data_IF_415784165152
#
_entry.id   IF_415784165152
#
_cell.length_a   1.000
_cell.length_b   1.000
_cell.length_c   1.000
_cell.angle_alpha   90.00
_cell.angle_beta   90.00
_cell.angle_gamma   90.00
#
_symmetry.space_group_name_H-M   'P 1'
#
loop_
_entity.id
_entity.type
_entity.pdbx_description
1 polymer ?
#
# COMPACT_ATOMS: atom_id res chain seq x y z
N UNK A 1 -11.89 80.64 0.75
CA UNK A 1 -10.66 79.44 1.25
C UNK A 1 -11.29 79.03 2.44
N UNK A 2 -12.50 77.94 2.25
CA UNK A 2 -13.03 77.03 3.36
C UNK A 2 -13.74 76.26 2.98
N UNK A 3 -13.94 75.86 1.73
CA UNK A 3 -14.93 74.93 1.20
C UNK A 3 -14.17 73.53 0.88
N UNK A 4 -12.71 73.77 0.14
CA UNK A 4 -12.21 72.07 -0.35
C UNK A 4 -11.30 71.37 0.86
N UNK A 5 -11.12 71.51 2.41
CA UNK A 5 -10.83 71.23 3.31
C UNK A 5 -11.71 69.97 4.26
N UNK A 6 -12.83 69.94 3.50
CA UNK A 6 -14.14 69.28 4.04
C UNK A 6 -14.42 68.05 3.51
N UNK A 7 -14.07 67.86 1.65
CA UNK A 7 -13.89 67.04 1.25
C UNK A 7 -12.79 65.86 1.52
N UNK A 8 -11.64 66.48 1.51
CA UNK A 8 -10.78 65.45 1.66
C UNK A 8 -10.83 64.70 2.95
N UNK A 9 -11.57 65.18 3.93
CA UNK A 9 -11.33 64.65 5.43
C UNK A 9 -12.41 63.24 5.29
N UNK A 10 -13.43 63.62 4.27
CA UNK A 10 -14.44 62.47 3.96
C UNK A 10 -14.26 61.65 3.25
N UNK A 11 -13.10 61.63 2.30
CA UNK A 11 -12.84 60.31 1.25
C UNK A 11 -11.89 59.94 2.38
N UNK A 12 -10.91 59.99 2.82
CA UNK A 12 -10.23 59.56 3.89
C UNK A 12 -10.80 58.65 4.60
N UNK A 13 -12.13 59.12 5.34
CA UNK A 13 -12.70 58.18 6.41
C UNK A 13 -13.63 56.98 5.69
N UNK A 14 -13.88 56.99 4.96
CA UNK A 14 -14.27 55.56 3.48
C UNK A 14 -13.48 54.82 3.68
N UNK A 15 -12.13 54.85 3.38
CA UNK A 15 -11.55 53.54 2.90
C UNK A 15 -10.85 52.97 4.06
N UNK A 16 -11.18 53.18 5.22
CA UNK A 16 -10.99 52.52 5.84
C UNK A 16 -11.37 51.26 6.22
N UNK A 17 -13.13 51.76 5.97
CA UNK A 17 -14.17 50.57 6.54
C UNK A 17 -14.25 49.49 5.77
N UNK A 18 -13.16 49.47 4.46
CA UNK A 18 -13.25 47.78 3.47
C UNK A 18 -12.12 47.29 3.39
N UNK A 19 -11.79 46.52 4.60
CA UNK A 19 -10.90 45.43 4.81
C UNK A 19 -11.86 44.27 5.21
N UNK A 20 -11.88 43.62 3.77
CA UNK A 20 -12.59 42.20 4.15
C UNK A 20 -11.83 41.48 4.91
N UNK A 21 -12.90 41.53 5.97
CA UNK A 21 -12.75 39.99 6.86
C UNK A 21 -12.55 38.82 6.65
N UNK A 22 -11.84 38.40 5.53
CA UNK A 22 -11.51 37.08 4.80
C UNK A 22 -10.48 36.78 6.28
N UNK A 23 -10.85 36.26 6.94
CA UNK A 23 -10.54 35.41 8.12
C UNK A 23 -11.27 34.36 7.66
N UNK A 24 -10.76 33.44 6.34
CA UNK A 24 -10.55 32.28 6.17
C UNK A 24 -10.03 31.70 7.33
N UNK A 25 -10.95 30.64 8.37
CA UNK A 25 -10.37 29.88 8.94
C UNK A 25 -9.35 28.35 8.13
N UNK A 26 -8.14 29.33 8.66
CA UNK A 26 -7.24 28.42 7.95
C UNK A 26 -7.57 26.56 7.99
N UNK A 27 -8.20 25.88 6.70
CA UNK A 27 -8.28 24.97 7.18
C UNK A 27 -7.44 23.88 7.93
N UNK A 28 -7.50 23.62 9.01
CA UNK A 28 -6.14 22.80 9.52
C UNK A 28 -5.87 21.71 8.44
N UNK A 29 -4.66 21.73 8.42
CA UNK A 29 -4.13 20.27 7.29
C UNK A 29 -4.06 18.86 8.53
N UNK A 30 -4.42 17.90 7.86
CA UNK A 30 -4.97 16.82 8.47
C UNK A 30 -3.74 16.51 9.35
N UNK A 31 -3.89 16.06 10.42
CA UNK A 31 -2.29 15.59 10.88
C UNK A 31 -1.97 14.08 10.79
N UNK A 32 -2.98 13.37 10.08
CA UNK A 32 -2.76 11.74 9.75
C UNK A 32 -3.76 11.57 8.65
N UNK A 33 -3.49 11.29 6.86
CA UNK A 33 -4.22 10.11 6.40
C UNK A 33 -2.95 9.13 6.00
N UNK A 34 -4.40 7.91 6.58
CA UNK A 34 -4.29 6.76 6.13
C UNK A 34 -4.85 6.28 4.89
N UNK A 35 -4.20 5.83 4.18
CA UNK A 35 -3.99 5.15 2.86
C UNK A 35 -4.54 3.81 3.26
N UNK A 36 -5.56 2.95 3.09
CA UNK A 36 -5.69 1.44 2.99
C UNK A 36 -5.85 0.75 1.60
N UNK A 37 -4.98 0.25 1.27
CA UNK A 37 -5.20 -0.58 -0.27
C UNK A 37 -5.57 -2.11 0.21
N UNK A 38 -6.30 -2.97 -0.35
CA UNK A 38 -7.00 -4.28 -0.08
C UNK A 38 -6.68 -4.68 -1.38
N UNK A 39 -5.53 -5.81 -1.52
CA UNK A 39 -5.44 -6.29 -3.11
C UNK A 39 -6.57 -7.50 -3.33
N UNK A 40 -6.98 -7.62 -4.28
CA UNK A 40 -7.56 -8.94 -4.85
C UNK A 40 -9.61 -8.47 -3.56
N UNK A 41 -9.74 -7.56 -3.39
CA UNK A 41 -11.00 -6.93 -3.08
C UNK A 41 -11.78 -6.18 -3.83
N UNK A 42 -12.31 -7.38 -5.03
CA UNK A 42 -13.54 -6.98 -5.86
C UNK A 42 -14.82 -5.81 -5.15
N UNK A 43 -14.69 -4.76 -5.88
CA UNK A 43 -16.13 -3.57 -5.75
C UNK A 43 -17.54 -3.77 -5.19
N UNK A 44 -17.75 -5.27 -4.99
CA UNK A 44 -19.16 -5.67 -5.00
C UNK A 44 -19.04 -6.20 -3.35
N UNK A 45 -17.80 -6.47 -3.04
CA UNK A 45 -17.66 -7.74 -1.86
C UNK A 45 -18.19 -6.86 -0.66
N UNK A 46 -17.52 -5.60 -0.36
CA UNK A 46 -17.92 -4.83 0.79
C UNK A 46 -19.61 -4.49 0.95
N UNK A 47 -20.42 -4.02 -0.01
CA UNK A 47 -21.74 -4.51 0.01
C UNK A 47 -22.19 -5.68 -0.08
N UNK A 48 -21.61 -6.77 -0.42
CA UNK A 48 -22.51 -8.00 -0.52
C UNK A 48 -22.91 -8.75 0.94
N UNK A 49 -21.37 -8.49 1.32
CA UNK A 49 -21.03 -9.11 2.32
C UNK A 49 -20.95 -8.45 4.28
N UNK A 50 -21.84 -6.77 3.50
CA UNK A 50 -22.44 -6.01 4.59
C UNK A 50 -22.72 -6.35 6.20
N UNK A 51 -24.19 -7.61 5.72
CA UNK A 51 -24.72 -8.17 6.67
C UNK A 51 -23.60 -9.10 8.08
N UNK A 52 -22.32 -9.16 7.53
CA UNK A 52 -21.50 -9.85 7.96
C UNK A 52 -20.03 -9.14 8.94
N UNK A 53 -20.12 -8.20 7.98
CA UNK A 53 -19.43 -7.25 8.83
C UNK A 53 -19.57 -6.98 10.11
N UNK A 54 -18.65 -6.64 10.84
CA UNK A 54 -18.97 -5.37 12.51
C UNK A 54 -19.53 -4.16 12.02
N UNK A 55 -19.33 -3.40 12.71
CA UNK A 55 -19.92 -2.03 12.91
C UNK A 55 -18.72 -1.50 12.41
N UNK A 56 -17.25 -1.59 12.43
CA UNK A 56 -16.43 -0.84 12.55
C UNK A 56 -16.02 -1.19 11.14
N UNK A 57 -14.32 -0.44 10.67
CA UNK A 57 -13.54 -1.29 8.90
C UNK A 57 -15.19 -0.89 8.20
N UNK A 58 -15.53 -1.53 7.64
CA UNK A 58 -15.66 -1.36 5.63
C UNK A 58 -17.40 -0.45 6.48
N UNK A 59 -17.84 -1.13 7.33
CA UNK A 59 -19.01 -0.96 7.53
C UNK A 59 -18.78 0.68 8.23
N UNK A 60 -18.16 1.36 8.71
CA UNK A 60 -18.60 2.14 9.31
C UNK A 60 -17.67 3.42 8.49
N UNK A 61 -16.47 3.07 7.55
CA UNK A 61 -16.50 3.74 6.29
C UNK A 61 -17.38 3.95 5.66
N UNK A 62 -18.30 3.22 5.10
CA UNK A 62 -19.19 2.95 4.21
C UNK A 62 -20.85 4.08 5.00
N UNK A 63 -20.48 4.27 5.92
CA UNK A 63 -22.17 4.82 6.86
C UNK A 63 -21.21 6.10 6.84
N UNK A 64 -20.00 6.25 7.27
CA UNK A 64 -19.75 7.76 8.23
C UNK A 64 -18.68 8.43 6.99
N UNK A 65 -18.47 8.02 6.15
CA UNK A 65 -17.14 8.06 5.11
C UNK A 65 -18.31 8.64 3.46
N UNK A 66 -17.49 8.88 2.33
CA UNK A 66 -17.59 8.76 1.16
C UNK A 66 -17.59 7.81 0.70
N UNK A 67 -18.71 7.49 0.00
CA UNK A 67 -18.35 5.77 -0.58
C UNK A 67 -18.90 6.31 -1.85
N UNK A 68 -17.35 5.82 -3.16
CA UNK A 68 -17.60 6.26 -4.66
C UNK A 68 -18.46 4.90 -4.60
N UNK A 69 -19.53 4.72 -5.31
CA UNK A 69 -20.61 3.30 -6.19
C UNK A 69 -19.86 2.99 -7.12
N UNK A 70 -19.73 3.94 -8.08
CA UNK A 70 -19.18 3.77 -9.60
C UNK A 70 -18.18 4.57 -9.84
N UNK A 71 -16.70 4.30 -9.11
CA UNK A 71 -15.39 4.22 -9.62
C UNK A 71 -14.83 2.74 -9.95
N UNK A 72 -14.20 3.36 -11.81
CA UNK A 72 -13.70 2.46 -12.17
C UNK A 72 -12.33 2.54 -12.85
N UNK A 73 -11.37 1.16 -12.91
CA UNK A 73 -10.22 1.35 -13.64
C UNK A 73 -10.59 1.81 -15.16
N UNK A 74 -9.59 2.83 -15.73
CA UNK A 74 -9.93 3.46 -16.98
C UNK A 74 -8.37 2.22 -17.77
N UNK A 75 -8.33 0.86 -17.04
CA UNK A 75 -8.05 0.16 -18.18
C UNK A 75 -7.67 -1.40 -17.38
N UNK A 76 -7.70 -1.98 -18.58
CA UNK A 76 -8.34 -3.98 -18.54
C UNK A 76 -7.47 -4.35 -16.99
N UNK A 77 -6.29 -4.66 -17.43
CA UNK A 77 -4.85 -5.17 -16.69
C UNK A 77 -5.14 -4.26 -15.23
N UNK A 78 -5.41 -5.34 -14.02
CA UNK A 78 -5.57 -5.20 -13.04
C UNK A 78 -4.85 -6.41 -11.37
N UNK A 79 -3.17 -6.57 -12.53
CA UNK A 79 -2.21 -6.90 -11.83
C UNK A 79 -2.34 -6.11 -10.41
N UNK A 80 -1.61 -6.68 -9.36
CA UNK A 80 -1.23 -5.62 -8.01
C UNK A 80 -0.46 -4.93 -8.38
N UNK A 81 0.73 -4.57 -9.42
CA UNK A 81 1.56 -3.33 -9.55
C UNK A 81 0.75 -2.56 -10.32
N UNK A 82 0.00 -2.77 -11.37
CA UNK A 82 -1.32 -1.66 -12.31
C UNK A 82 -1.84 -1.40 -11.25
N UNK A 83 -2.98 -2.26 -10.45
CA UNK A 83 -3.76 -1.34 -9.63
C UNK A 83 -3.31 -0.68 -8.55
N UNK A 84 -2.12 -1.03 -7.61
CA UNK A 84 -1.68 -0.34 -6.63
C UNK A 84 -0.75 1.02 -7.12
N UNK A 85 -0.21 1.02 -8.27
CA UNK A 85 0.73 2.18 -9.02
C UNK A 85 -0.45 3.30 -9.78
N UNK A 86 -1.25 2.59 -9.85
CA UNK A 86 -2.94 3.92 -10.49
C UNK A 86 -3.25 4.13 -9.46
N UNK A 87 -3.18 3.80 -8.47
CA UNK A 87 -4.53 4.31 -6.70
C UNK A 87 -3.36 5.30 -6.44
N UNK A 88 -2.10 4.99 -6.56
CA UNK A 88 -1.07 5.64 -6.05
C UNK A 88 -0.84 7.09 -6.31
N UNK A 89 -0.68 6.92 -7.91
CA UNK A 89 -0.88 8.14 -8.89
C UNK A 89 -1.75 8.97 -9.54
N UNK A 90 -3.10 8.51 -9.32
CA UNK A 90 -4.15 8.78 -9.94
C UNK A 90 -4.17 8.54 -11.47
N UNK A 91 -3.08 8.09 -11.70
CA UNK A 91 -3.12 7.89 -13.39
C UNK A 91 -3.03 6.43 -13.85
N UNK A 92 -3.04 6.37 -14.94
CA UNK A 92 -2.68 5.12 -16.22
C UNK A 92 -1.67 4.14 -16.35
N UNK A 93 -1.60 3.52 -16.59
CA UNK A 93 -0.50 2.15 -17.40
C UNK A 93 0.59 2.70 -17.84
N UNK A 94 -0.25 3.68 -19.16
CA UNK A 94 0.60 4.10 -20.35
C UNK A 94 1.20 5.47 -20.02
N UNK A 95 0.88 6.23 -18.32
CA UNK A 95 1.35 7.17 -18.17
C UNK A 95 2.34 6.47 -16.90
N UNK A 96 2.29 6.09 -15.86
CA UNK A 96 2.65 5.79 -14.61
C UNK A 96 4.04 4.59 -15.17
N UNK A 97 3.56 4.10 -16.20
CA UNK A 97 5.01 2.67 -16.98
C UNK A 97 4.40 1.17 -16.47
N UNK A 98 3.43 1.12 -15.59
CA UNK A 98 3.97 -0.15 -14.69
C UNK A 98 2.60 -0.93 -15.47
N UNK A 99 2.76 -1.99 -16.23
CA UNK A 99 1.98 -2.52 -17.35
C UNK A 99 2.20 -4.05 -16.81
N UNK A 100 2.63 -4.92 -15.81
CA UNK A 100 2.13 -6.07 -15.04
C UNK A 100 3.48 -6.17 -14.08
N UNK A 101 3.17 -7.32 -13.65
CA UNK A 101 4.05 -7.38 -12.24
C UNK A 101 4.89 -8.17 -12.72
N UNK A 102 5.51 -8.78 -14.00
CA UNK A 102 6.35 -8.74 -14.64
C UNK A 102 6.09 -8.76 -15.83
N UNK A 103 7.44 -8.43 -16.91
CA UNK A 103 7.48 -8.02 -18.40
C UNK A 103 8.78 -8.60 -18.81
N UNK A 104 9.05 -9.14 -19.94
CA UNK A 104 10.11 -9.17 -20.54
C UNK A 104 10.68 -7.38 -21.17
N UNK A 105 11.81 -7.29 -20.98
CA UNK A 105 12.39 -6.21 -20.90
C UNK A 105 13.50 -6.19 -22.22
N UNK A 106 13.06 -5.86 -23.23
CA UNK A 106 13.68 -6.18 -24.54
C UNK A 106 15.36 -5.92 -24.69
N UNK A 107 16.27 -4.76 -23.78
CA UNK A 107 17.18 -4.49 -23.42
C UNK A 107 18.19 -5.17 -22.57
N UNK A 108 17.78 -5.88 -21.49
CA UNK A 108 18.07 -7.01 -20.60
C UNK A 108 17.74 -7.97 -21.36
N UNK A 109 16.67 -8.24 -22.44
CA UNK A 109 17.03 -9.64 -23.24
C UNK A 109 16.18 -10.55 -21.80
N UNK A 110 15.40 -10.49 -20.84
CA UNK A 110 14.70 -11.10 -19.98
C UNK A 110 13.46 -10.68 -19.43
N UNK A 111 12.74 -11.92 -18.48
CA UNK A 111 11.96 -10.90 -17.43
C UNK A 111 12.03 -10.42 -16.46
N UNK A 112 11.69 -9.34 -16.21
CA UNK A 112 11.80 -8.37 -15.13
C UNK A 112 10.87 -8.50 -13.86
N UNK A 113 11.17 -8.20 -12.75
CA UNK A 113 10.09 -7.58 -11.60
C UNK A 113 9.91 -6.29 -11.74
N UNK A 114 8.60 -6.05 -11.70
CA UNK A 114 8.02 -4.37 -11.78
C UNK A 114 9.14 -3.23 -11.04
N UNK A 115 9.56 -3.89 -9.65
CA UNK A 115 10.09 -3.23 -8.86
C UNK A 115 11.52 -3.39 -8.51
N UNK A 116 12.12 -3.93 -9.13
CA UNK A 116 13.88 -5.17 -8.96
C UNK A 116 14.69 -3.44 -9.23
N UNK A 117 15.88 -3.60 -8.63
CA UNK A 117 16.82 -2.24 -8.97
C UNK A 117 17.69 -2.65 -8.60
N UNK A 118 19.07 -2.83 -9.69
CA UNK A 118 20.18 -2.94 -9.24
C UNK A 118 21.27 -2.21 -8.53
N UNK A 119 21.35 -1.11 -8.73
CA UNK A 119 21.84 -0.02 -8.04
C UNK A 119 21.56 0.02 -6.30
N UNK A 120 20.80 -0.86 -5.98
CA UNK A 120 20.10 -0.75 -4.36
C UNK A 120 19.89 -2.37 -4.17
N UNK A 121 20.63 -2.66 -2.61
CA UNK A 121 20.16 -3.46 -2.21
C UNK A 121 19.33 -3.44 -0.89
N UNK A 122 18.76 -4.92 -0.85
CA UNK A 122 18.59 -5.14 1.03
C UNK A 122 19.22 -4.34 1.99
N UNK A 123 18.46 -4.10 2.88
CA UNK A 123 19.45 -3.73 3.99
C UNK A 123 19.83 -4.86 4.76
N UNK A 124 19.64 -5.97 4.94
CA UNK A 124 19.02 -7.19 6.02
C UNK A 124 19.94 -8.37 4.75
N UNK A 125 21.00 -8.83 5.00
CA UNK A 125 21.66 -10.23 4.33
C UNK A 125 20.53 -11.13 4.25
N UNK A 126 20.40 -12.05 3.26
CA UNK A 126 19.56 -13.36 3.17
C UNK A 126 17.90 -13.03 2.77
N UNK A 127 17.64 -11.75 2.66
CA UNK A 127 16.45 -11.35 3.11
C UNK A 127 15.53 -11.34 1.31
N UNK A 128 16.04 -11.26 0.63
CA UNK A 128 15.95 -12.02 -0.68
C UNK A 128 14.88 -13.50 -0.57
N UNK A 129 14.37 -13.26 -2.10
CA UNK A 129 13.42 -14.17 -2.18
C UNK A 129 14.12 -16.02 -1.96
N UNK A 130 13.52 -16.32 -1.30
CA UNK A 130 13.78 -17.88 -1.08
C UNK A 130 13.08 -18.64 -2.33
N UNK A 131 13.45 -19.05 -3.27
CA UNK A 131 13.31 -19.71 -4.26
C UNK A 131 12.39 -20.96 -4.15
N UNK A 132 13.41 -21.63 -2.46
CA UNK A 132 12.58 -22.70 -2.42
C UNK A 132 11.26 -23.31 -1.97
N UNK A 133 11.06 -22.08 -0.86
CA UNK A 133 9.56 -22.14 -0.56
C UNK A 133 8.39 -20.51 -1.10
N UNK A 134 9.37 -20.09 -2.13
CA UNK A 134 8.30 -18.96 -2.77
C UNK A 134 7.34 -19.52 -3.66
N UNK A 135 6.06 -19.42 -3.44
CA UNK A 135 5.17 -19.79 -3.85
C UNK A 135 4.22 -18.90 -5.51
N UNK A 136 4.54 -17.31 -5.12
CA UNK A 136 4.13 -16.34 -6.07
C UNK A 136 5.19 -16.50 -7.32
N UNK A 137 4.63 -16.82 -8.29
CA UNK A 137 5.52 -17.22 -9.76
C UNK A 137 6.67 -15.63 -10.19
N UNK A 138 5.37 -14.52 -9.70
CA UNK A 138 5.87 -13.30 -10.34
C UNK A 138 7.32 -12.79 -9.07
N UNK A 139 7.07 -13.31 -8.16
CA UNK A 139 8.34 -12.98 -6.78
C UNK A 139 9.73 -14.07 -7.79
N UNK A 140 9.13 -14.91 -8.01
CA UNK A 140 10.57 -15.75 -8.44
C UNK A 140 10.89 -15.08 -9.94
N UNK A 141 10.17 -14.23 -10.41
CA UNK A 141 10.79 -14.25 -11.50
C UNK A 141 11.93 -12.32 -11.59
N UNK A 142 12.01 -12.56 -10.32
CA UNK A 142 13.13 -11.44 -10.25
C UNK A 142 14.44 -11.77 -9.86
N UNK A 143 15.34 -11.46 -10.72
CA UNK A 143 16.64 -11.66 -10.84
C UNK A 143 17.36 -10.46 -10.02
N UNK A 144 17.24 -9.63 -9.28
CA UNK A 144 17.77 -8.37 -8.41
C UNK A 144 17.25 -8.43 -7.35
N UNK A 145 17.54 -8.35 -6.50
CA UNK A 145 17.30 -8.31 -4.65
C UNK A 145 16.99 -7.22 -4.35
N UNK A 146 17.74 -5.55 -5.46
CA UNK A 146 17.38 -4.61 -4.65
C UNK A 146 15.87 -4.53 -5.44
N UNK A 147 15.36 -3.13 -4.38
CA UNK A 147 13.90 -2.74 -4.81
C UNK A 147 14.19 -1.41 -4.54
N UNK A 148 13.48 -0.54 -5.56
CA UNK A 148 13.17 1.31 -5.49
C UNK A 148 12.00 0.93 -6.30
N UNK A 149 11.60 2.39 -6.17
CA UNK A 149 10.30 2.93 -7.02
C UNK A 149 11.00 3.17 -8.55
N UNK A 150 12.21 3.52 -8.94
CA UNK A 150 12.61 3.58 -10.42
C UNK A 150 12.01 3.57 -11.10
N UNK A 151 11.04 2.73 -11.63
CA UNK A 151 10.09 2.35 -12.67
C UNK A 151 9.38 2.61 -12.58
N UNK A 152 8.58 3.55 -11.86
CA UNK A 152 6.93 3.83 -11.68
C UNK A 152 7.83 5.30 -12.42
N UNK A 153 6.66 5.72 -13.57
CA UNK A 153 7.13 7.10 -14.71
C UNK A 153 6.76 8.07 -13.65
N UNK A 154 5.69 8.21 -12.98
CA UNK A 154 4.75 9.42 -12.60
C UNK A 154 5.19 9.13 -11.33
N UNK A 155 4.85 10.56 -10.22
CA UNK A 155 4.62 11.06 -9.01
C UNK A 155 3.60 10.45 -8.15
N UNK A 156 3.42 9.70 -7.07
CA UNK A 156 2.89 8.89 -6.47
C UNK A 156 2.10 10.22 -5.52
N UNK A 157 0.70 10.34 -4.98
CA UNK A 157 0.01 11.32 -3.67
C UNK A 157 0.96 11.13 -2.67
N UNK A 158 1.80 9.65 -2.36
CA UNK A 158 2.94 10.08 -1.64
C UNK A 158 3.92 11.46 -1.90
N UNK A 159 4.40 11.04 -2.66
CA UNK A 159 5.47 12.10 -3.63
C UNK A 159 5.03 13.53 -3.69
N UNK A 160 3.82 13.90 -3.87
CA UNK A 160 2.92 15.39 -4.00
C UNK A 160 3.02 15.59 -2.74
N UNK A 161 2.24 14.88 -1.73
CA UNK A 161 2.24 15.52 -0.54
C UNK A 161 3.60 15.30 0.65
N UNK A 162 4.76 14.92 0.31
CA UNK A 162 6.11 15.76 0.25
C UNK A 162 6.47 16.89 -0.40
N UNK A 163 6.11 16.96 -1.48
CA UNK A 163 6.32 18.34 -2.29
C UNK A 163 5.51 19.29 -0.78
N UNK A 164 4.15 19.07 -1.54
CA UNK A 164 3.11 20.03 -0.86
C UNK A 164 3.31 20.81 1.04
N UNK A 165 4.04 19.84 1.21
CA UNK A 165 4.31 20.00 3.15
C UNK A 165 6.05 20.23 3.02
N UNK A 166 6.99 20.83 1.58
CA UNK A 166 8.08 21.29 2.01
C UNK A 166 9.04 19.91 2.38
N UNK A 167 8.88 18.95 2.35
CA UNK A 167 9.29 17.67 3.05
C UNK A 167 9.27 17.54 4.35
N UNK A 168 8.73 18.05 4.57
CA UNK A 168 8.25 18.22 6.79
C UNK A 168 6.99 16.57 7.00
N UNK A 169 6.57 16.15 5.95
CA UNK A 169 5.62 14.94 5.81
C UNK A 169 6.33 13.91 5.97
N UNK A 170 5.77 12.88 7.09
CA UNK A 170 6.44 11.32 7.77
C UNK A 170 5.52 10.12 6.98
N UNK A 171 6.17 10.16 5.58
CA UNK A 171 5.23 9.20 4.66
C UNK A 171 5.86 7.76 5.00
N UNK A 172 5.06 6.54 5.19
CA UNK A 172 5.17 5.19 5.23
C UNK A 172 4.70 4.72 4.59
N UNK A 173 5.46 3.72 3.47
CA UNK A 173 4.11 2.56 2.91
C UNK A 173 4.74 1.24 3.27
N UNK A 174 3.86 0.44 4.05
CA UNK A 174 3.80 -1.09 4.38
C UNK A 174 2.42 -1.38 3.96
N UNK A 175 3.74 -2.82 3.23
CA UNK A 175 2.83 -4.53 3.13
C UNK A 175 3.05 -5.10 3.47
N UNK A 176 2.71 -6.34 3.11
CA UNK A 176 3.27 -7.51 2.99
C UNK A 176 4.38 -7.86 1.52
N UNK A 177 4.17 -7.45 0.64
CA UNK A 177 4.95 -7.94 -0.71
C UNK A 177 5.43 -6.11 -1.06
N UNK A 178 6.81 -6.94 -1.01
CA UNK A 178 7.19 -5.35 -1.48
C UNK A 178 6.93 -4.04 -2.32
N UNK A 179 6.14 -4.81 -3.21
CA UNK A 179 5.80 -3.97 -4.70
C UNK A 179 4.22 -3.25 -4.05
N UNK A 180 3.90 -3.29 -3.21
CA UNK A 180 2.59 -2.74 -2.60
C UNK A 180 2.98 -1.82 -1.73
N UNK A 181 4.16 -1.96 -0.84
CA UNK A 181 5.06 -1.00 0.22
C UNK A 181 5.55 0.02 -0.82
N UNK A 182 6.36 0.18 -1.39
CA UNK A 182 6.84 0.64 -2.65
C UNK A 182 6.35 1.82 -3.54
N UNK A 183 5.01 0.98 -4.04
CA UNK A 183 4.22 1.61 -5.01
C UNK A 183 3.67 2.50 -4.02
N UNK A 184 3.08 2.46 -2.96
CA UNK A 184 3.00 3.30 -1.51
C UNK A 184 3.42 4.76 -1.35
N UNK A 185 4.74 4.12 -0.70
CA UNK A 185 5.65 5.27 -0.26
C UNK A 185 6.49 5.91 -1.55
N UNK A 186 6.29 5.36 -2.73
CA UNK A 186 7.11 6.24 -3.84
C UNK A 186 8.04 6.70 -3.24
N UNK A 187 9.11 8.10 -4.22
CA UNK A 187 10.40 8.20 -4.17
C UNK A 187 10.61 9.00 -2.95
N UNK A 188 9.30 9.76 -2.59
CA UNK A 188 9.77 10.24 -1.18
C UNK A 188 9.78 9.56 0.33
N UNK A 189 8.38 8.67 0.43
CA UNK A 189 8.14 8.08 1.47
C UNK A 189 9.64 6.97 1.73
N UNK A 190 8.94 6.36 2.24
CA UNK A 190 10.13 5.05 3.37
C UNK A 190 9.02 3.52 3.30
N UNK A 191 9.47 2.91 2.68
CA UNK A 191 9.12 1.69 2.19
C UNK A 191 9.13 0.43 3.38
N UNK A 192 8.78 -0.22 3.67
CA UNK A 192 8.83 -1.55 4.80
C UNK A 192 8.01 -2.78 3.99
N UNK A 193 8.72 -4.01 3.78
CA UNK A 193 7.89 -5.21 3.23
C UNK A 193 8.19 -6.41 3.88
N UNK A 194 7.72 -7.26 4.21
CA UNK A 194 8.05 -8.88 4.90
C UNK A 194 8.68 -9.66 3.93
N UNK A 195 9.71 -9.93 4.81
CA UNK A 195 10.93 -10.67 4.21
C UNK A 195 10.07 -12.14 4.86
N UNK A 196 9.73 -13.26 3.82
CA UNK A 196 9.30 -14.41 4.18
C UNK A 196 10.95 -15.40 4.65
N UNK A 197 11.73 -14.91 3.99
CA UNK A 197 13.03 -16.25 4.57
C UNK A 197 13.42 -15.49 5.46
N UNK A 198 13.17 -13.97 6.20
CA UNK A 198 13.95 -13.56 7.53
C UNK A 198 12.36 -13.55 8.64
N UNK A 199 11.32 -13.73 8.11
CA UNK A 199 9.61 -13.17 9.05
C UNK A 199 9.96 -12.30 9.49
N UNK A 200 10.86 -10.90 9.08
CA UNK A 200 10.79 -10.00 9.34
C UNK A 200 10.77 -8.85 8.46
N UNK A 201 10.12 -7.75 8.59
CA UNK A 201 10.10 -6.40 8.16
C UNK A 201 11.50 -5.49 7.79
N UNK A 202 11.12 -5.55 6.08
CA UNK A 202 12.66 -5.42 5.30
C UNK A 202 12.85 -4.32 5.04
N UNK A 203 13.73 -3.51 4.61
CA UNK A 203 13.51 -2.27 3.08
C UNK A 203 14.98 -2.21 2.49
N UNK A 204 15.33 -1.66 1.57
CA UNK A 204 16.04 -1.43 0.99
C UNK A 204 17.42 0.03 0.69
N UNK A 205 18.34 -0.05 0.84
CA UNK A 205 19.26 0.89 0.95
C UNK A 205 18.90 3.06 -0.04
N UNK A 206 17.89 2.45 -1.10
CA UNK A 206 16.84 3.23 -1.25
C UNK A 206 16.39 4.53 -0.10
N UNK A 207 15.81 3.79 0.63
CA UNK A 207 14.64 4.25 1.70
C UNK A 207 15.86 4.41 2.46
N UNK A 208 16.95 3.98 3.20
CA UNK A 208 17.42 4.09 4.51
C UNK A 208 18.61 3.54 4.66
N UNK A 209 19.65 4.26 4.96
CA UNK A 209 21.33 3.38 4.96
C UNK A 209 21.41 2.63 6.16
N UNK A 210 20.65 2.29 7.49
CA UNK A 210 20.23 1.87 8.38
C UNK A 210 19.28 1.72 9.03
N UNK A 211 18.42 0.17 9.18
CA UNK A 211 16.53 0.35 10.08
C UNK A 211 17.17 1.86 11.12
N UNK A 212 16.18 2.17 11.48
CA UNK A 212 15.43 2.55 12.48
C UNK A 212 15.04 1.91 13.61
N UNK A 213 15.48 2.42 14.58
CA UNK A 213 15.13 1.78 16.07
C UNK A 213 13.70 1.07 16.27
N UNK A 214 12.90 1.40 15.96
CA UNK A 214 11.07 0.93 15.79
C UNK A 214 11.45 -0.20 15.48
N UNK A 215 11.84 -0.13 13.86
CA UNK A 215 11.89 -1.78 12.93
C UNK A 215 12.82 -2.46 13.74
N UNK A 216 14.27 -1.90 14.12
CA UNK A 216 14.34 -3.10 14.64
C UNK A 216 14.17 -3.97 16.34
N UNK A 217 13.52 -3.43 16.97
CA UNK A 217 12.57 -3.83 17.97
C UNK A 217 11.21 -4.08 17.98
N UNK A 218 10.86 -3.85 16.57
CA UNK A 218 9.82 -4.74 16.11
C UNK A 218 9.80 -5.91 15.35
N UNK A 219 11.02 -6.24 14.58
CA UNK A 219 11.78 -7.48 14.30
C UNK A 219 11.87 -8.46 15.84
N UNK A 220 12.97 -7.78 16.27
CA UNK A 220 13.11 -8.30 17.20
C UNK A 220 11.97 -9.02 18.59
N UNK A 221 11.01 -8.64 18.44
CA UNK A 221 9.83 -8.88 19.09
C UNK A 221 9.43 -10.41 18.27
N UNK A 222 9.99 -10.49 16.93
CA UNK A 222 9.16 -11.54 16.07
C UNK A 222 8.09 -11.73 16.20
N UNK A 223 7.19 -10.84 16.12
CA UNK A 223 5.23 -11.06 16.13
C UNK A 223 4.61 -12.10 14.64
N UNK A 224 5.65 -12.96 14.24
CA UNK A 224 4.74 -13.88 13.33
C UNK A 224 4.95 -14.86 14.43
N UNK A 225 5.90 -15.09 14.93
CA UNK A 225 5.81 -16.54 15.83
C UNK A 225 4.42 -16.64 16.53
N UNK A 226 3.79 -15.50 17.22
CA UNK A 226 2.40 -15.47 17.69
C UNK A 226 1.76 -16.48 16.48
N UNK A 227 1.64 -16.73 15.41
CA UNK A 227 1.01 -18.02 14.81
C UNK A 227 1.19 -19.22 14.36
N UNK A 228 2.33 -19.76 15.39
CA UNK A 228 2.92 -20.86 15.59
C UNK A 228 1.94 -21.91 15.92
N UNK A 229 2.00 -22.62 15.14
CA UNK A 229 0.46 -24.04 15.86
C UNK A 229 -0.77 -23.20 15.83
N UNK A 230 -0.99 -21.84 14.80
CA UNK A 230 -2.18 -21.92 14.65
C UNK A 230 -2.91 -22.27 13.41
N UNK A 231 -4.02 -21.75 12.88
CA UNK A 231 -4.48 -21.81 11.48
C UNK A 231 -5.26 -20.55 11.08
N UNK A 232 -5.36 -20.07 9.49
CA UNK A 232 -6.37 -19.41 9.42
C UNK A 232 -7.69 -19.87 9.41
N UNK A 233 -8.31 -19.80 10.04
CA UNK A 233 -10.02 -19.74 9.86
C UNK A 233 -11.22 -19.25 9.12
N UNK A 234 -12.32 -20.16 9.01
CA UNK A 234 -13.32 -18.59 8.80
C UNK A 234 -13.95 -18.20 9.72
N UNK A 235 -14.17 -17.28 9.36
CA UNK A 235 -14.49 -15.88 10.70
C UNK A 235 -16.09 -16.12 11.27
N UNK A 236 -16.66 -17.01 10.05
CA UNK A 236 -18.43 -16.95 10.03
C UNK A 236 -18.68 -18.81 10.08
N UNK A 237 -19.49 -18.93 10.33
CA UNK A 237 -19.76 -20.44 9.62
C UNK A 237 -20.05 -20.93 8.50
N UNK A 238 -19.74 -21.58 7.59
CA UNK A 238 -19.37 -21.95 6.16
C UNK A 238 -20.85 -21.78 5.31
N UNK A 239 -21.70 -22.02 5.36
CA UNK A 239 -23.33 -21.59 5.29
C UNK A 239 -23.24 -20.39 5.17
N UNK A 240 -22.55 -19.32 5.55
CA UNK A 240 -22.75 -17.57 5.42
C UNK A 240 -21.59 -17.14 4.17
N UNK A 241 -21.39 -17.79 3.38
CA UNK A 241 -20.26 -17.96 2.84
C UNK A 241 -20.76 -18.50 1.26
N UNK A 242 -20.42 -17.46 0.13
CA UNK A 242 -21.25 -18.19 -1.33
C UNK A 242 -20.01 -19.27 -1.39
N UNK A 243 -20.79 -20.49 -1.59
CA UNK A 243 -20.59 -21.64 -2.07
C UNK A 243 -19.55 -22.12 -1.09
N UNK A 244 -19.77 -22.24 0.10
CA UNK A 244 -19.44 -22.05 1.44
C UNK A 244 -19.10 -23.91 1.23
N UNK A 245 -19.97 -24.51 0.73
CA UNK A 245 -20.15 -26.04 0.63
C UNK A 245 -19.41 -26.40 -0.75
N UNK A 246 -18.71 -25.69 -1.23
CA UNK A 246 -17.52 -26.42 -2.70
C UNK A 246 -16.09 -25.04 -2.10
N UNK A 247 -15.77 -25.69 -0.67
CA UNK A 247 -14.51 -25.09 -0.74
C UNK A 247 -13.18 -25.61 -1.53
N UNK A 248 -13.34 -26.76 -1.25
CA UNK A 248 -12.58 -27.57 -2.43
C UNK A 248 -12.23 -27.21 -3.49
N UNK A 249 -11.30 -25.89 -4.12
CA UNK A 249 -10.80 -25.84 -5.62
C UNK A 249 -9.43 -26.32 -6.21
N UNK A 250 -9.46 -26.94 -6.95
CA UNK A 250 -8.80 -27.32 -8.00
C UNK A 250 -7.59 -26.33 -8.28
N UNK A 251 -8.44 -25.04 -8.88
CA UNK A 251 -7.15 -24.39 -9.32
C UNK A 251 -6.19 -23.47 -8.12
N UNK A 252 -6.91 -23.81 -7.07
CA UNK A 252 -6.43 -22.96 -5.61
C UNK A 252 -4.88 -23.56 -5.75
N UNK A 253 -4.13 -22.51 -5.39
CA UNK A 253 -2.77 -22.89 -4.98
C UNK A 253 -2.51 -23.60 -4.03
N UNK A 254 -1.90 -24.91 -4.18
CA UNK A 254 -1.95 -25.97 -2.87
C UNK A 254 -0.13 -26.11 -2.99
N UNK A 255 0.25 -25.92 -1.42
CA UNK A 255 1.86 -26.10 -1.31
C UNK A 255 1.75 -26.83 0.34
N UNK A 256 2.97 -27.59 0.63
CA UNK A 256 2.85 -28.99 1.57
C UNK A 256 2.47 -27.94 3.09
N UNK A 257 1.72 -28.97 3.36
CA UNK A 257 0.65 -28.55 4.58
C UNK A 257 -0.49 -27.14 5.08
N UNK A 258 -0.50 -26.66 3.65
CA UNK A 258 -1.29 -25.54 3.72
C UNK A 258 -2.97 -26.54 3.59
N UNK A 259 -2.95 -27.11 2.41
CA UNK A 259 -4.02 -27.42 1.69
C UNK A 259 -5.36 -26.25 0.61
N UNK A 260 -6.14 -26.78 0.69
CA UNK A 260 -7.17 -26.10 0.14
C UNK A 260 -8.84 -26.20 0.68
N UNK A 261 -8.91 -26.19 1.65
CA UNK A 261 -10.15 -25.98 2.40
C UNK A 261 -9.64 -26.03 3.65
N UNK A 262 -10.48 -24.83 4.50
CA UNK A 262 -10.32 -24.28 5.67
C UNK A 262 -10.87 -25.58 6.59
N UNK A 263 -9.49 -25.00 7.64
CA UNK A 263 -8.95 -24.10 8.27
C UNK A 263 -7.66 -24.53 7.45
N UNK A 264 -6.91 -23.08 7.00
CA UNK A 264 -5.32 -23.43 6.01
C UNK A 264 -4.04 -23.36 7.71
N UNK A 265 -3.74 -24.27 8.37
CA UNK A 265 -2.71 -24.15 9.31
C UNK A 265 -1.17 -23.27 9.10
N UNK A 266 -1.24 -22.80 9.46
CA UNK A 266 0.14 -22.02 9.77
C UNK A 266 1.34 -22.78 9.45
N UNK A 267 1.29 -23.50 10.26
CA UNK A 267 2.25 -24.99 11.09
C UNK A 267 3.30 -24.55 12.54
N UNK A 268 4.11 -24.98 12.50
CA UNK A 268 5.13 -24.81 13.12
C UNK A 268 6.15 -24.23 13.23
N UNK A 269 6.42 -23.07 13.81
CA UNK A 269 8.06 -21.76 13.86
C UNK A 269 9.03 -22.02 13.10
N UNK A 270 9.38 -23.50 13.22
CA UNK A 270 10.41 -24.15 12.44
C UNK A 270 10.32 -24.92 11.18
N UNK A 271 9.28 -24.47 10.62
CA UNK A 271 8.91 -25.34 9.20
C UNK A 271 8.74 -24.45 8.36
N UNK A 272 9.51 -24.95 7.49
CA UNK A 272 10.12 -23.81 5.91
C UNK A 272 9.23 -22.95 5.25
N UNK A 273 8.16 -23.21 5.63
CA UNK A 273 6.73 -22.36 4.55
C UNK A 273 6.01 -21.83 5.86
N UNK A 274 6.67 -22.02 6.90
CA UNK A 274 5.76 -21.22 8.21
C UNK A 274 5.47 -19.90 7.47
N UNK A 275 6.47 -19.26 7.54
CA UNK A 275 6.40 -17.45 6.94
C UNK A 275 5.57 -17.46 5.50
N UNK A 276 5.56 -18.64 4.57
CA UNK A 276 5.27 -18.50 3.60
C UNK A 276 3.55 -18.80 3.60
N UNK A 277 2.83 -19.39 4.53
CA UNK A 277 1.27 -19.54 4.85
C UNK A 277 0.43 -18.40 5.83
N UNK A 278 1.61 -17.36 6.36
CA UNK A 278 0.84 -16.32 7.23
C UNK A 278 1.10 -15.28 6.06
N UNK A 279 1.09 -15.46 4.92
CA UNK A 279 1.72 -14.49 3.82
C UNK A 279 0.55 -14.75 2.33
#
# INVERSE_FOLDING_TARGET
MKRHELTTAILLAGLVALAPAAATAAEQAPRLILQITVDGLRGDMPTRYAHLLGDGGFRYLMNEGVNYTNAHYQHANTETIVGHVSLATGSVPAAHGMVGNVWYDRELGRLVYNIEDADHKLLSADASVDQSTEIDPTQRAAKVEGRSPATILSSTFSDELAVHYGGHSKIFGVSIKDRGAVSMAGRAGKAFWFSKSKGEFVTSDYYYQQYPQWVNDWNAGKPALAYAGKAWELSHAQDKYLFGDRDNKFYETDFPGFGRVFPHPYGAADDKYFTTRLT
#
